data_IF_644542520560
#
_entry.id   IF_644542520560
#
_cell.length_a   1.000
_cell.length_b   1.000
_cell.length_c   1.000
_cell.angle_alpha   90.00
_cell.angle_beta   90.00
_cell.angle_gamma   90.00
#
_symmetry.space_group_name_H-M   'P 1'
#
loop_
_entity.id
_entity.type
_entity.pdbx_description
1 polymer ?
#
# COMPACT_ATOMS: atom_id res chain seq x y z
N UNK A 1 38.19 0.46 -1.55
CA UNK A 1 37.89 0.45 0.17
C UNK A 1 39.23 -0.01 0.23
N UNK A 2 39.84 0.27 1.84
CA UNK A 2 41.16 -0.09 2.54
C UNK A 2 41.12 -0.81 3.24
N UNK A 3 41.73 -1.83 3.62
CA UNK A 3 41.83 -3.13 4.78
C UNK A 3 41.08 -2.73 6.06
N UNK A 4 41.56 -1.40 6.58
CA UNK A 4 41.33 -0.88 7.85
C UNK A 4 39.37 -0.32 7.54
N UNK A 5 39.36 0.11 6.69
CA UNK A 5 37.96 0.38 6.19
C UNK A 5 37.14 -1.01 5.74
N UNK A 6 37.56 -1.85 5.17
CA UNK A 6 36.89 -3.08 5.11
C UNK A 6 37.10 -3.23 6.86
N UNK A 7 37.42 -3.94 7.59
CA UNK A 7 37.42 -4.37 8.72
C UNK A 7 36.26 -3.34 9.83
N UNK A 8 36.49 -1.89 9.77
CA UNK A 8 34.86 -1.50 10.12
C UNK A 8 34.18 -2.15 9.41
N UNK A 9 33.67 -1.69 8.24
CA UNK A 9 32.74 -2.44 7.20
C UNK A 9 32.17 -3.56 7.88
N UNK A 10 32.95 -4.60 8.33
CA UNK A 10 32.28 -5.95 8.74
C UNK A 10 32.09 -5.65 10.17
N UNK A 11 32.96 -4.73 10.86
CA UNK A 11 31.77 -4.55 12.35
C UNK A 11 31.03 -4.43 12.51
N UNK A 12 30.37 -2.47 11.61
CA UNK A 12 29.11 -2.55 11.69
C UNK A 12 27.93 -3.13 11.16
N UNK A 13 28.28 -4.19 10.06
CA UNK A 13 27.68 -4.94 9.39
C UNK A 13 26.74 -5.75 10.41
N UNK A 14 28.26 -6.76 11.25
CA UNK A 14 27.75 -7.81 12.26
C UNK A 14 27.07 -7.44 13.29
N UNK A 15 26.83 -5.71 13.87
CA UNK A 15 26.62 -5.11 14.43
C UNK A 15 24.90 -5.09 14.00
N UNK A 16 24.91 -4.77 13.02
CA UNK A 16 23.70 -4.60 12.26
C UNK A 16 22.50 -5.93 12.39
N UNK A 17 23.50 -6.88 12.10
CA UNK A 17 23.07 -8.00 11.83
C UNK A 17 22.51 -8.93 12.98
N UNK A 18 23.17 -8.61 14.26
CA UNK A 18 22.82 -8.82 15.25
C UNK A 18 21.43 -8.05 16.16
N UNK A 19 21.35 -6.96 15.51
CA UNK A 19 20.21 -5.93 15.49
C UNK A 19 18.93 -6.42 15.10
N UNK A 20 19.28 -6.91 13.59
CA UNK A 20 18.14 -7.36 13.00
C UNK A 20 17.40 -8.46 13.23
N UNK A 21 18.35 -9.43 13.70
CA UNK A 21 17.81 -11.05 14.40
C UNK A 21 17.40 -10.84 15.57
N UNK A 22 18.08 -9.68 16.38
CA UNK A 22 17.25 -9.01 17.89
C UNK A 22 15.63 -8.36 17.77
N UNK A 23 15.90 -8.03 16.58
CA UNK A 23 14.22 -7.50 16.46
C UNK A 23 13.34 -8.55 16.02
N UNK A 24 13.65 -9.28 14.98
CA UNK A 24 13.21 -10.38 14.95
C UNK A 24 12.91 -11.83 15.69
N UNK A 25 13.70 -11.34 16.66
CA UNK A 25 13.24 -12.81 17.83
C UNK A 25 13.73 -14.26 17.41
N UNK A 26 15.00 -13.89 17.02
CA UNK A 26 15.26 -15.13 16.25
C UNK A 26 15.13 -15.90 17.54
N UNK A 27 16.63 -15.90 18.30
CA UNK A 27 16.52 -17.09 19.65
C UNK A 27 14.99 -17.58 20.20
N UNK A 28 14.23 -16.92 20.13
CA UNK A 28 13.08 -17.35 20.52
C UNK A 28 11.95 -18.18 19.03
N UNK A 29 12.31 -18.07 18.61
CA UNK A 29 11.65 -18.69 16.95
C UNK A 29 10.47 -18.20 16.60
N UNK A 30 10.19 -16.88 16.94
CA UNK A 30 9.48 -15.49 16.41
C UNK A 30 9.46 -15.68 14.70
N UNK A 31 10.49 -15.15 14.02
CA UNK A 31 11.16 -15.34 13.16
C UNK A 31 10.39 -17.14 12.06
N UNK A 32 10.69 -18.06 12.74
CA UNK A 32 10.68 -19.60 12.13
C UNK A 32 8.55 -18.92 12.41
N UNK A 33 8.36 -18.85 13.27
CA UNK A 33 6.57 -18.55 13.14
C UNK A 33 5.90 -18.14 12.11
N UNK A 34 6.40 -16.90 11.59
CA UNK A 34 6.53 -15.81 10.48
C UNK A 34 6.85 -16.75 9.33
N UNK A 35 7.29 -17.22 9.21
CA UNK A 35 8.21 -17.81 8.00
C UNK A 35 7.38 -18.90 7.51
N UNK A 36 7.34 -19.89 8.49
CA UNK A 36 6.30 -20.74 8.29
C UNK A 36 4.99 -20.34 7.43
N UNK A 37 4.44 -19.45 7.55
CA UNK A 37 3.33 -18.98 6.38
C UNK A 37 3.29 -18.23 4.73
N UNK A 38 4.65 -18.66 4.69
CA UNK A 38 5.53 -17.32 3.91
C UNK A 38 6.17 -18.16 3.30
N UNK A 39 6.54 -19.26 2.15
CA UNK A 39 7.65 -20.12 1.94
C UNK A 39 8.39 -19.10 0.89
N UNK A 40 7.52 -18.12 -0.13
CA UNK A 40 8.35 -17.67 -1.31
C UNK A 40 9.31 -16.93 0.02
N UNK A 41 8.91 -16.11 1.01
CA UNK A 41 9.59 -15.10 1.71
C UNK A 41 11.07 -16.32 2.78
N UNK A 42 10.63 -17.41 3.31
CA UNK A 42 11.36 -18.28 3.59
C UNK A 42 12.56 -18.82 3.17
N UNK A 43 12.42 -18.89 1.62
CA UNK A 43 13.43 -19.96 0.85
C UNK A 43 13.79 -17.94 0.11
N UNK A 44 13.96 -16.98 0.42
CA UNK A 44 14.27 -15.82 -0.09
C UNK A 44 15.30 -15.51 1.34
N UNK A 45 15.06 -15.59 2.77
CA UNK A 45 15.61 -15.74 3.67
C UNK A 45 16.61 -16.35 3.94
N UNK A 46 16.19 -17.46 3.96
CA UNK A 46 17.77 -18.95 3.67
C UNK A 46 18.70 -18.42 2.86
N UNK A 47 17.93 -18.08 1.51
CA UNK A 47 19.09 -18.15 0.39
C UNK A 47 20.17 -16.63 0.77
N UNK A 48 19.64 -15.66 1.48
CA UNK A 48 20.72 -14.65 1.50
C UNK A 48 21.35 -15.35 2.79
N UNK A 49 21.32 -15.60 3.71
CA UNK A 49 21.47 -16.38 5.23
C UNK A 49 22.65 -17.31 4.45
N UNK A 50 22.26 -18.30 3.64
CA UNK A 50 23.51 -19.06 3.13
C UNK A 50 24.64 -18.79 1.86
N UNK A 51 24.07 -17.20 1.63
CA UNK A 51 25.18 -16.97 0.65
C UNK A 51 25.91 -15.75 1.32
N UNK A 52 25.16 -15.34 2.70
CA UNK A 52 26.15 -14.05 3.42
C UNK A 52 27.24 -15.03 4.67
N UNK A 53 26.56 -16.51 4.80
CA UNK A 53 27.69 -17.17 5.76
C UNK A 53 28.88 -17.98 4.58
N UNK A 54 28.44 -18.16 3.54
CA UNK A 54 29.52 -18.67 2.30
C UNK A 54 30.58 -17.55 2.47
N UNK A 55 30.14 -16.28 2.20
CA UNK A 55 31.14 -14.78 2.01
C UNK A 55 32.07 -14.93 3.13
N UNK A 56 30.81 -15.44 4.71
CA UNK A 56 32.07 -15.36 5.97
C UNK A 56 32.95 -16.28 6.35
N UNK A 57 32.55 -17.50 5.52
CA UNK A 57 33.82 -18.55 5.33
C UNK A 57 34.71 -18.16 4.46
N UNK A 58 34.53 -17.97 3.43
CA UNK A 58 35.60 -17.35 2.09
C UNK A 58 36.48 -16.43 2.72
N UNK A 59 36.20 -15.60 3.78
CA UNK A 59 36.41 -14.52 4.23
C UNK A 59 37.60 -15.18 5.44
N UNK A 60 37.48 -15.59 6.19
CA UNK A 60 37.94 -16.70 7.18
C UNK A 60 38.81 -17.58 6.67
N UNK A 61 38.61 -18.51 5.68
CA UNK A 61 39.70 -19.18 4.90
C UNK A 61 41.35 -18.37 4.10
N UNK A 62 41.07 -17.33 4.20
CA UNK A 62 42.34 -16.46 3.57
C UNK A 62 43.20 -16.55 4.29
N UNK A 63 43.02 -16.20 5.77
CA UNK A 63 44.16 -16.27 6.43
C UNK A 63 44.17 -17.35 7.93
N UNK A 64 44.25 -18.63 7.73
CA UNK A 64 43.78 -19.70 8.83
C UNK A 64 44.76 -19.64 10.05
N UNK A 65 45.50 -19.08 9.97
CA UNK A 65 47.11 -18.74 10.41
C UNK A 65 46.74 -17.77 12.32
N UNK A 66 45.38 -17.08 12.17
CA UNK A 66 44.96 -16.12 13.20
C UNK A 66 43.65 -17.09 13.66
N UNK A 67 43.34 -18.02 12.51
CA UNK A 67 42.24 -18.96 13.49
C UNK A 67 42.63 -19.82 15.00
N UNK A 68 41.67 -19.15 15.83
CA UNK A 68 42.04 -19.98 17.35
C UNK A 68 41.14 -21.25 16.71
N UNK A 69 41.57 -22.16 18.06
CA UNK A 69 40.46 -23.67 17.67
C UNK A 69 39.23 -23.50 17.95
N UNK A 70 38.47 -23.31 18.84
CA UNK A 70 37.11 -21.88 18.77
C UNK A 70 36.60 -21.32 18.03
N UNK A 71 37.25 -21.14 16.94
CA UNK A 71 36.66 -19.75 15.47
C UNK A 71 36.73 -21.41 14.73
N UNK A 72 38.11 -22.52 14.64
CA UNK A 72 37.62 -23.82 13.78
C UNK A 72 36.72 -24.55 13.92
N UNK A 73 36.13 -24.91 15.50
CA UNK A 73 34.79 -25.44 15.71
C UNK A 73 33.62 -24.50 14.99
N UNK A 74 33.51 -23.30 15.22
CA UNK A 74 32.60 -22.30 14.88
C UNK A 74 32.56 -22.46 13.16
N UNK A 75 33.64 -22.14 12.17
CA UNK A 75 33.21 -22.63 10.81
C UNK A 75 32.73 -23.57 10.75
N UNK A 76 33.24 -25.07 11.52
CA UNK A 76 32.62 -26.18 11.15
C UNK A 76 30.86 -25.99 11.82
N UNK A 77 30.88 -26.18 12.55
CA UNK A 77 29.29 -25.69 12.81
C UNK A 77 28.56 -25.03 11.65
N UNK A 78 29.09 -23.74 10.96
CA UNK A 78 28.81 -22.54 9.78
C UNK A 78 28.39 -23.89 9.25
N UNK A 79 29.47 -24.31 8.44
CA UNK A 79 29.13 -25.17 7.41
C UNK A 79 28.60 -26.36 7.49
N UNK A 80 27.78 -26.76 8.58
CA UNK A 80 27.04 -27.52 8.46
C UNK A 80 25.35 -27.10 8.57
N UNK A 81 25.54 -26.17 8.89
CA UNK A 81 24.01 -24.97 8.76
C UNK A 81 24.11 -24.63 7.33
N UNK A 82 24.97 -24.27 6.32
CA UNK A 82 25.11 -23.88 5.29
C UNK A 82 24.57 -25.28 4.54
N UNK A 83 25.11 -26.70 4.85
CA UNK A 83 24.93 -27.38 4.02
C UNK A 83 23.16 -27.80 4.11
N UNK A 84 23.13 -27.83 5.58
CA UNK A 84 21.67 -27.90 5.74
C UNK A 84 20.78 -27.11 5.17
N UNK A 85 20.82 -25.77 4.96
CA UNK A 85 20.21 -24.91 4.54
C UNK A 85 20.30 -25.40 2.95
N UNK A 86 21.49 -25.45 2.52
CA UNK A 86 21.55 -25.84 0.64
C UNK A 86 20.36 -26.90 0.89
N UNK A 87 20.63 -28.08 1.51
CA UNK A 87 19.42 -28.89 1.45
C UNK A 87 18.05 -28.93 1.23
N UNK A 88 17.47 -27.80 2.18
CA UNK A 88 16.06 -27.87 2.75
C UNK A 88 15.81 -26.62 0.66
N UNK A 89 16.45 -26.20 0.99
CA UNK A 89 16.51 -25.03 -1.01
C UNK A 89 16.30 -26.22 -1.69
N UNK A 90 16.82 -27.10 -1.79
CA UNK A 90 16.68 -28.11 -3.01
C UNK A 90 15.17 -28.31 -2.86
N UNK A 91 14.54 -28.41 -3.42
CA UNK A 91 13.05 -28.94 -4.16
C UNK A 91 13.00 -30.14 -4.60
N UNK A 92 11.95 -30.90 -3.98
CA UNK A 92 11.84 -32.70 -3.86
C UNK A 92 11.22 -33.05 -5.62
N UNK A 93 11.21 -31.99 -6.48
CA UNK A 93 10.53 -31.98 -7.64
C UNK A 93 11.07 -31.67 -8.64
N UNK A 94 12.09 -32.35 -9.32
CA UNK A 94 12.86 -32.06 -10.50
C UNK A 94 13.58 -33.19 -10.71
N UNK A 95 13.02 -34.67 -11.53
CA UNK A 95 13.82 -35.58 -12.05
C UNK A 95 14.71 -35.08 -13.41
N UNK A 96 15.24 -33.94 -13.20
CA UNK A 96 16.35 -33.50 -13.93
C UNK A 96 17.59 -34.25 -13.45
N UNK A 97 18.50 -34.68 -14.46
CA UNK A 97 19.54 -35.38 -13.64
C UNK A 97 20.49 -33.86 -12.79
N UNK A 98 20.64 -33.56 -11.21
CA UNK A 98 21.46 -32.61 -10.81
C UNK A 98 22.74 -32.08 -11.45
N UNK A 99 22.71 -31.30 -12.43
CA UNK A 99 24.00 -30.62 -12.60
C UNK A 99 24.93 -30.82 -11.18
N UNK A 100 25.41 -30.78 -10.65
CA UNK A 100 26.34 -30.76 -9.58
C UNK A 100 26.23 -29.05 -9.71
N UNK A 101 26.08 -28.50 -8.81
CA UNK A 101 26.49 -27.06 -8.35
C UNK A 101 28.06 -27.27 -8.04
N UNK A 102 28.64 -27.43 -9.27
CA UNK A 102 30.05 -26.89 -9.39
C UNK A 102 30.26 -25.77 -8.73
N UNK A 103 30.70 -25.38 -8.21
CA UNK A 103 31.66 -24.06 -7.17
C UNK A 103 32.03 -23.31 -8.16
N UNK A 104 31.67 -22.70 -9.12
CA UNK A 104 31.39 -22.11 -10.50
C UNK A 104 33.25 -22.07 -10.28
N UNK A 105 33.81 -22.65 -11.20
CA UNK A 105 35.20 -22.73 -11.61
C UNK A 105 35.60 -21.89 -11.59
N UNK A 106 36.48 -21.71 -10.63
CA UNK A 106 37.63 -21.05 -11.17
C UNK A 106 38.35 -19.95 -11.80
N UNK A 107 37.36 -18.82 -10.98
CA UNK A 107 38.41 -17.07 -11.09
C UNK A 107 38.44 -16.97 -9.64
N UNK A 108 39.39 -18.02 -9.15
CA UNK A 108 40.44 -17.52 -7.85
C UNK A 108 41.24 -16.85 -8.43
N UNK A 109 41.19 -16.21 -9.42
CA UNK A 109 42.16 -14.67 -8.89
C UNK A 109 41.64 -13.46 -8.48
N UNK A 110 42.24 -13.42 -7.26
CA UNK A 110 42.28 -11.77 -6.83
C UNK A 110 40.70 -11.31 -6.59
N UNK A 111 40.13 -12.07 -5.84
CA UNK A 111 39.32 -11.32 -4.79
C UNK A 111 39.84 -10.89 -4.07
N UNK A 112 39.76 -9.93 -3.21
CA UNK A 112 40.34 -9.09 -2.43
C UNK A 112 40.01 -9.38 -1.06
N UNK A 113 40.08 -8.75 0.30
CA UNK A 113 39.47 -8.98 1.69
C UNK A 113 38.34 -7.89 1.42
N UNK A 114 38.77 -6.92 0.64
CA UNK A 114 37.78 -5.83 0.70
C UNK A 114 35.80 -6.21 -0.30
N UNK A 115 36.43 -6.79 -1.38
CA UNK A 115 35.68 -7.48 -1.97
C UNK A 115 34.62 -8.49 -1.01
N UNK A 116 35.40 -9.39 -0.67
CA UNK A 116 34.47 -10.06 0.40
C UNK A 116 33.72 -9.14 1.54
N UNK A 117 34.15 -8.44 2.10
CA UNK A 117 33.66 -7.41 3.20
C UNK A 117 32.37 -6.97 2.57
N UNK A 118 32.61 -6.15 0.97
CA UNK A 118 31.47 -5.61 0.24
C UNK A 118 30.39 -6.70 -0.04
N UNK A 119 30.58 -7.65 -0.10
CA UNK A 119 29.80 -9.21 -0.30
C UNK A 119 28.90 -9.18 0.61
N UNK A 120 29.68 -9.02 2.13
CA UNK A 120 28.81 -9.10 3.44
C UNK A 120 27.62 -8.24 3.70
N UNK A 121 28.27 -7.19 3.20
CA UNK A 121 27.53 -5.53 3.31
C UNK A 121 26.63 -5.56 2.71
N UNK A 122 26.31 -6.26 1.04
CA UNK A 122 25.62 -6.25 0.58
C UNK A 122 24.28 -7.51 0.84
N UNK A 123 24.35 -8.28 1.14
CA UNK A 123 23.20 -9.54 1.31
C UNK A 123 23.06 -9.20 3.04
N UNK A 124 23.79 -8.20 3.94
CA UNK A 124 23.38 -7.97 4.97
C UNK A 124 22.18 -7.07 5.27
N UNK A 125 22.42 -5.69 4.07
CA UNK A 125 21.32 -4.70 3.28
C UNK A 125 20.53 -5.45 3.05
N UNK A 126 20.56 -6.91 2.22
CA UNK A 126 19.05 -7.67 2.09
C UNK A 126 18.29 -7.85 2.67
N UNK A 127 19.02 -8.74 3.51
CA UNK A 127 18.42 -9.41 4.98
C UNK A 127 17.82 -7.48 5.72
N UNK A 128 18.17 -6.77 5.98
CA UNK A 128 17.58 -5.47 6.61
C UNK A 128 16.54 -4.75 6.18
N UNK A 129 16.79 -4.78 4.25
CA UNK A 129 15.54 -4.24 3.01
C UNK A 129 14.28 -5.16 3.38
N UNK A 130 14.22 -6.80 3.61
CA UNK A 130 13.59 -7.31 3.82
C UNK A 130 12.64 -6.86 5.02
N UNK A 131 13.39 -6.47 6.12
CA UNK A 131 12.25 -6.75 7.39
C UNK A 131 11.03 -6.05 7.37
N UNK A 132 10.67 -4.66 6.48
CA UNK A 132 8.90 -4.60 6.37
C UNK A 132 8.50 -6.31 5.92
N UNK A 133 8.83 -6.53 5.11
CA UNK A 133 8.33 -7.93 4.73
C UNK A 133 8.36 -8.85 5.97
N UNK A 134 9.11 -9.11 6.82
CA UNK A 134 9.52 -10.26 8.11
C UNK A 134 7.93 -9.64 8.47
N UNK A 135 8.40 -7.92 8.89
CA UNK A 135 6.63 -7.29 9.87
C UNK A 135 5.45 -7.48 9.64
N UNK A 136 5.32 -7.97 7.95
CA UNK A 136 3.83 -7.91 7.67
C UNK A 136 4.05 -9.07 6.55
N UNK A 137 4.26 -10.04 6.58
CA UNK A 137 4.15 -11.08 5.20
C UNK A 137 3.28 -11.47 4.57
N UNK A 138 3.37 -11.37 3.58
CA UNK A 138 2.42 -12.13 2.28
C UNK A 138 2.31 -13.75 2.49
N UNK A 139 0.96 -13.96 3.07
CA UNK A 139 0.63 -15.08 3.68
C UNK A 139 0.62 -16.14 2.20
N UNK A 140 1.12 -17.43 1.93
CA UNK A 140 0.91 -18.05 0.44
C UNK A 140 -0.68 -18.44 0.77
N UNK A 141 -1.09 -18.43 -0.44
CA UNK A 141 -2.43 -19.18 -0.74
C UNK A 141 -2.26 -20.21 -0.90
N UNK A 142 -2.69 -21.40 0.33
CA UNK A 142 -2.29 -22.40 0.55
C UNK A 142 -3.87 -23.20 -0.75
N UNK A 143 -2.93 -23.35 -2.07
CA UNK A 143 -4.61 -23.88 -3.06
C UNK A 143 -4.27 -25.20 -3.01
N UNK A 144 -4.00 -26.14 -2.41
CA UNK A 144 -3.52 -27.31 -2.28
C UNK A 144 -3.71 -28.23 -0.97
N UNK A 145 -5.40 -28.11 -0.05
CA UNK A 145 -5.56 -29.00 0.67
C UNK A 145 -7.05 -29.01 0.69
N UNK A 146 -7.44 -30.04 0.59
CA UNK A 146 -8.88 -30.57 1.01
C UNK A 146 -9.78 -29.76 2.35
N UNK A 147 -10.46 -28.58 1.51
CA UNK A 147 -10.88 -28.30 2.73
C UNK A 147 -11.76 -27.25 2.23
N UNK A 148 -13.22 -27.11 1.03
CA UNK A 148 -13.87 -26.45 0.71
C UNK A 148 -13.99 -25.00 1.98
N UNK A 149 -13.75 -23.97 1.86
CA UNK A 149 -14.19 -23.43 3.16
C UNK A 149 -15.78 -23.39 3.07
N UNK A 150 -16.05 -23.13 4.20
CA UNK A 150 -17.28 -23.26 4.17
C UNK A 150 -18.25 -22.21 3.27
N UNK A 151 -18.18 -22.16 2.01
CA UNK A 151 -19.03 -20.74 1.82
C UNK A 151 -18.78 -19.52 0.81
N UNK A 152 -17.56 -19.94 0.04
CA UNK A 152 -17.38 -19.23 -1.34
C UNK A 152 -17.28 -19.90 -2.44
N UNK A 153 -17.92 -20.67 -3.04
CA UNK A 153 -18.33 -21.09 -4.09
C UNK A 153 -18.39 -19.48 -4.96
N UNK A 154 -17.41 -19.59 -5.63
CA UNK A 154 -17.36 -18.86 -6.63
C UNK A 154 -18.37 -18.78 -7.46
N UNK A 155 -18.78 -16.84 -7.10
CA UNK A 155 -20.00 -17.25 -7.06
C UNK A 155 -19.97 -16.97 -8.94
N UNK A 156 -20.44 -17.59 -9.76
CA UNK A 156 -20.30 -16.89 -11.09
C UNK A 156 -21.69 -15.81 -11.83
N UNK A 157 -21.29 -15.13 -12.51
CA UNK A 157 -22.09 -14.11 -13.10
C UNK A 157 -22.63 -14.48 -14.08
N UNK A 158 -23.91 -14.15 -14.50
CA UNK A 158 -24.32 -14.02 -15.93
C UNK A 158 -24.36 -12.81 -16.69
N UNK A 159 -23.61 -12.01 -16.70
CA UNK A 159 -23.84 -10.69 -17.71
C UNK A 159 -23.35 -11.09 -18.68
N UNK A 160 -23.92 -10.21 -19.37
CA UNK A 160 -23.33 -9.94 -21.80
C UNK A 160 -22.17 -9.14 -21.46
N UNK A 161 -21.68 -8.87 -20.96
CA UNK A 161 -20.31 -8.24 -21.23
C UNK A 161 -19.03 -8.87 -19.91
N UNK A 162 -18.01 -8.14 -21.08
CA UNK A 162 -16.99 -8.78 -19.74
C UNK A 162 -16.51 -7.05 -18.67
N UNK A 163 -16.93 -5.91 -19.49
CA UNK A 163 -17.25 -4.94 -18.38
C UNK A 163 -18.09 -5.06 -17.32
N UNK A 164 -19.10 -5.59 -17.65
CA UNK A 164 -20.39 -6.15 -16.41
C UNK A 164 -19.51 -6.89 -15.25
N UNK A 165 -18.94 -7.56 -15.73
CA UNK A 165 -18.02 -8.46 -14.67
C UNK A 165 -17.31 -8.09 -13.98
N UNK A 166 -16.67 -6.87 -14.58
CA UNK A 166 -16.00 -6.01 -13.49
C UNK A 166 -17.06 -5.37 -12.27
N UNK A 167 -17.98 -5.09 -12.72
CA UNK A 167 -18.66 -4.18 -11.60
C UNK A 167 -19.19 -5.32 -11.25
N UNK A 168 -19.58 -6.27 -11.46
CA UNK A 168 -20.74 -7.45 -10.08
C UNK A 168 -19.07 -7.89 -9.29
N UNK A 169 -17.81 -7.94 -9.40
CA UNK A 169 -16.82 -7.93 -8.41
C UNK A 169 -17.04 -7.26 -7.26
N UNK A 170 -16.58 -5.61 -8.08
CA UNK A 170 -16.77 -4.43 -7.58
C UNK A 170 -18.09 -4.15 -6.25
N UNK A 171 -19.09 -4.85 -7.13
CA UNK A 171 -20.24 -4.15 -6.22
C UNK A 171 -20.42 -5.70 -4.96
N UNK A 172 -20.11 -6.97 -5.04
CA UNK A 172 -19.84 -8.35 -4.64
C UNK A 172 -18.64 -8.11 -3.38
N UNK A 173 -18.09 -7.50 -3.69
CA UNK A 173 -16.64 -6.95 -2.66
C UNK A 173 -17.20 -6.31 -1.88
N UNK A 174 -18.14 -5.16 -1.96
CA UNK A 174 -18.00 -4.11 -1.19
C UNK A 174 -20.12 -4.44 -0.81
N UNK A 175 -20.40 -4.95 -1.09
CA UNK A 175 -22.29 -5.45 -0.57
C UNK A 175 -22.39 -7.26 -0.35
N UNK A 176 -21.40 -7.96 0.35
CA UNK A 176 -21.57 -9.38 0.46
C UNK A 176 -22.80 -10.02 0.39
N UNK A 177 -23.92 -9.34 1.19
CA UNK A 177 -25.25 -9.88 1.56
C UNK A 177 -25.68 -9.50 -0.43
N UNK A 178 -25.73 -9.28 -1.12
CA UNK A 178 -26.37 -8.27 -2.24
C UNK A 178 -27.01 -9.99 -2.59
N UNK A 179 -28.18 -9.83 -2.92
CA UNK A 179 -29.18 -10.85 -3.90
C UNK A 179 -27.98 -10.80 -5.54
N UNK A 180 -27.64 -12.26 -5.81
CA UNK A 180 -26.73 -12.31 -7.50
C UNK A 180 -27.68 -11.35 -8.30
N UNK A 181 -28.87 -11.74 -8.61
CA UNK A 181 -29.54 -11.00 -9.81
C UNK A 181 -29.82 -9.61 -9.24
N UNK A 182 -29.33 -8.96 -8.28
CA UNK A 182 -29.13 -7.70 -8.33
C UNK A 182 -27.86 -6.77 -8.20
N UNK A 183 -26.74 -7.65 -7.86
CA UNK A 183 -25.06 -7.80 -8.78
C UNK A 183 -24.80 -7.33 -9.84
N UNK A 184 -26.06 -8.54 -10.59
CA UNK A 184 -26.17 -8.16 -11.96
C UNK A 184 -26.75 -7.03 -12.59
N UNK A 185 -27.84 -6.72 -12.50
CA UNK A 185 -28.49 -5.77 -12.54
C UNK A 185 -27.58 -4.38 -12.58
N UNK A 186 -27.41 -4.41 -11.35
CA UNK A 186 -26.28 -2.86 -10.86
C UNK A 186 -25.60 -2.95 -12.16
N UNK A 187 -24.29 -4.02 -12.04
CA UNK A 187 -23.56 -3.99 -12.74
C UNK A 187 -23.97 -3.70 -14.15
N UNK A 188 -24.97 -4.10 -14.71
CA UNK A 188 -25.25 -4.02 -15.86
C UNK A 188 -25.98 -2.38 -16.22
N UNK A 189 -26.65 -1.45 -15.26
CA UNK A 189 -26.78 -0.31 -15.39
C UNK A 189 -25.77 0.45 -15.25
N UNK A 190 -24.69 -0.04 -14.15
CA UNK A 190 -23.46 0.99 -14.35
C UNK A 190 -22.72 0.88 -15.50
N UNK A 191 -22.26 -0.15 -16.56
CA UNK A 191 -22.51 -0.39 -17.45
C UNK A 191 -23.05 0.63 -18.93
N UNK A 192 -24.30 0.74 -18.86
CA UNK A 192 -24.87 1.41 -19.43
C UNK A 192 -24.80 2.73 -19.69
N UNK A 193 -24.53 3.38 -17.87
CA UNK A 193 -24.31 4.72 -17.15
C UNK A 193 -22.36 5.15 -17.34
N UNK A 194 -21.70 4.15 -17.96
CA UNK A 194 -20.62 4.27 -18.16
C UNK A 194 -20.89 4.67 -19.61
N UNK A 195 -21.01 3.68 -20.64
CA UNK A 195 -21.22 4.00 -21.85
C UNK A 195 -21.62 5.38 -22.86
N UNK A 196 -22.90 6.00 -21.94
CA UNK A 196 -23.61 6.90 -22.25
C UNK A 196 -22.78 7.96 -21.78
N UNK A 197 -21.96 8.30 -20.77
CA UNK A 197 -20.98 9.37 -20.13
C UNK A 197 -19.87 9.19 -21.13
N UNK A 198 -19.11 8.30 -21.52
CA UNK A 198 -18.05 8.27 -22.50
C UNK A 198 -18.34 8.72 -23.95
N UNK A 199 -19.81 8.28 -24.67
CA UNK A 199 -20.33 9.09 -25.59
C UNK A 199 -20.75 10.13 -25.33
N UNK A 200 -21.18 10.78 -24.39
CA UNK A 200 -20.98 12.62 -24.11
C UNK A 200 -19.74 12.76 -24.09
N UNK A 201 -18.78 12.57 -23.40
CA UNK A 201 -17.26 13.05 -23.53
C UNK A 201 -17.20 13.17 -25.00
N UNK A 202 -17.23 12.04 -25.57
CA UNK A 202 -16.92 12.46 -27.16
C UNK A 202 -17.68 13.18 -27.74
N UNK A 203 -19.20 13.46 -27.74
CA UNK A 203 -19.63 14.42 -28.34
C UNK A 203 -19.43 15.81 -27.99
N UNK A 204 -18.99 16.16 -26.69
CA UNK A 204 -18.71 17.37 -26.60
C UNK A 204 -17.47 18.00 -27.23
N UNK A 205 -16.15 17.10 -27.48
CA UNK A 205 -14.90 17.09 -28.19
C UNK A 205 -15.43 17.82 -30.16
N UNK A 206 -16.37 18.34 -30.03
CA UNK A 206 -16.66 19.42 -31.22
C UNK A 206 -16.14 20.72 -30.96
N UNK A 207 -15.30 21.15 -31.81
CA UNK A 207 -15.01 22.23 -31.57
C UNK A 207 -15.81 23.24 -32.68
N UNK A 208 -16.07 24.16 -31.18
CA UNK A 208 -17.29 25.13 -31.65
C UNK A 208 -17.79 26.36 -30.22
N UNK A 209 -16.62 26.94 -29.78
CA UNK A 209 -16.77 28.38 -29.02
C UNK A 209 -15.25 28.41 -28.29
N UNK A 210 -14.19 29.17 -29.60
CA UNK A 210 -13.40 29.97 -28.55
C UNK A 210 -13.64 30.91 -27.57
N UNK A 211 -13.56 30.03 -26.06
CA UNK A 211 -13.10 30.82 -24.64
C UNK A 211 -11.51 30.80 -24.78
N UNK A 212 -11.16 31.79 -25.08
CA UNK A 212 -9.78 32.10 -24.49
C UNK A 212 -9.70 32.43 -23.59
N UNK A 213 -9.45 31.31 -22.71
CA UNK A 213 -8.64 31.32 -21.30
C UNK A 213 -7.38 31.18 -21.70
N UNK A 214 -6.46 32.27 -20.94
CA UNK A 214 -5.37 32.58 -21.38
C UNK A 214 -4.50 31.56 -20.02
N UNK A 215 -4.74 29.92 -20.11
CA UNK A 215 -4.01 29.21 -19.55
C UNK A 215 -3.20 28.43 -20.53
N UNK A 216 -2.43 28.70 -20.91
CA UNK A 216 -1.11 27.60 -21.74
C UNK A 216 -0.57 27.23 -20.95
N UNK A 217 -0.41 25.90 -21.26
CA UNK A 217 -0.17 24.53 -20.70
C UNK A 217 1.59 24.76 -20.09
N UNK A 218 2.02 25.85 -19.12
CA UNK A 218 3.35 26.38 -18.95
C UNK A 218 3.05 25.18 -17.41
N UNK A 219 2.13 25.55 -17.18
CA UNK A 219 2.28 25.00 -15.49
C UNK A 219 2.54 23.84 -15.32
N UNK A 220 3.01 22.86 -16.21
CA UNK A 220 3.55 21.38 -15.73
C UNK A 220 5.24 21.02 -16.30
N UNK A 221 5.54 22.12 -16.71
CA UNK A 221 7.40 22.57 -17.16
C UNK A 221 7.53 22.19 -15.66
N UNK A 222 8.10 21.44 -15.19
CA UNK A 222 8.92 21.04 -14.05
C UNK A 222 10.43 22.25 -13.67
N UNK A 223 10.54 23.15 -14.43
CA UNK A 223 12.11 23.88 -14.53
C UNK A 223 11.82 24.71 -13.57
N UNK A 224 10.96 25.56 -12.79
CA UNK A 224 11.20 26.78 -12.39
C UNK A 224 11.14 26.52 -10.63
N UNK A 225 11.77 26.58 -9.77
CA UNK A 225 11.74 26.69 -8.17
C UNK A 225 11.62 28.19 -7.74
N UNK A 226 10.25 28.44 -7.72
CA UNK A 226 9.87 30.16 -7.63
C UNK A 226 9.76 29.72 -5.95
N UNK A 227 10.35 29.68 -4.85
CA UNK A 227 9.77 29.59 -3.29
C UNK A 227 8.39 30.91 -3.08
N UNK A 228 7.65 30.12 -2.90
CA UNK A 228 6.39 31.08 -2.86
C UNK A 228 6.47 31.66 -1.22
N UNK A 229 6.34 32.95 -0.83
CA UNK A 229 6.26 33.56 0.40
C UNK A 229 4.77 33.16 0.68
N UNK A 230 4.65 32.86 1.89
CA UNK A 230 3.71 32.39 2.86
C UNK A 230 2.85 33.99 2.68
N UNK A 231 1.49 34.28 2.73
CA UNK A 231 0.79 35.42 3.18
C UNK A 231 0.35 35.72 4.27
N UNK A 232 0.92 36.67 4.96
CA UNK A 232 0.46 37.00 6.41
C UNK A 232 -0.77 37.62 6.38
N UNK A 233 -1.79 36.21 6.98
CA UNK A 233 -3.45 36.33 7.27
C UNK A 233 -3.43 37.86 8.26
N UNK A 234 -4.51 38.90 7.96
CA UNK A 234 -5.06 39.61 8.23
C UNK A 234 -6.25 39.75 9.16
N UNK A 235 -6.66 38.40 8.91
CA UNK A 235 -8.00 38.01 10.36
C UNK A 235 -7.43 37.86 11.50
N UNK A 236 -7.83 38.59 12.41
CA UNK A 236 -7.50 38.16 14.02
C UNK A 236 -8.34 36.67 13.96
N UNK A 237 -7.20 35.58 14.63
CA UNK A 237 -7.35 34.54 15.21
C UNK A 237 -8.22 34.23 16.38
N UNK A 238 -9.02 33.76 16.07
CA UNK A 238 -9.91 33.54 17.28
C UNK A 238 -9.52 32.01 17.62
N UNK A 239 -8.57 31.67 18.66
CA UNK A 239 -8.04 30.62 19.04
C UNK A 239 -8.51 30.06 20.04
N UNK A 240 -9.29 29.07 19.79
CA UNK A 240 -10.55 28.00 20.59
C UNK A 240 -9.38 27.81 22.02
N UNK A 241 -8.10 28.06 22.26
CA UNK A 241 -7.24 27.83 23.60
C UNK A 241 -7.33 29.44 24.42
N UNK A 242 -7.83 30.20 24.12
CA UNK A 242 -8.18 31.54 24.75
C UNK A 242 -8.79 31.74 26.01
N UNK A 243 -9.88 30.80 26.30
CA UNK A 243 -10.80 30.62 27.21
C UNK A 243 -10.34 29.74 28.67
N UNK A 244 -8.93 30.34 29.10
CA UNK A 244 -8.56 30.18 30.59
C UNK A 244 -8.07 31.48 31.14
N UNK A 245 -9.03 32.26 31.47
CA UNK A 245 -8.91 33.10 33.12
C UNK A 245 -9.86 34.69 32.59
N UNK A 246 -10.95 34.45 33.87
CA UNK A 246 -11.10 35.34 34.75
C UNK A 246 -12.66 35.38 35.02
N UNK A 247 -12.96 35.15 36.63
CA UNK A 247 -14.16 35.29 37.05
C UNK A 247 -14.34 36.10 36.88
N UNK A 248 -15.52 36.86 36.76
CA UNK A 248 -16.47 37.85 37.29
C UNK A 248 -18.12 38.29 37.25
N UNK A 249 -19.07 38.23 38.48
CA UNK A 249 -20.11 37.93 38.50
C UNK A 249 -21.42 39.23 37.82
N UNK A 250 -22.02 38.82 37.19
CA UNK A 250 -23.70 39.60 38.04
C UNK A 250 -24.47 39.11 37.56
N UNK A 251 -25.51 39.04 37.90
CA UNK A 251 -26.60 38.41 38.07
C UNK A 251 -27.67 39.12 37.09
N UNK A 252 -28.78 37.52 36.24
CA UNK A 252 -30.02 38.29 36.80
C UNK A 252 -31.06 37.40 35.65
N UNK A 253 -32.14 36.44 36.25
CA UNK A 253 -33.24 36.37 35.76
C UNK A 253 -33.66 36.59 34.38
N UNK A 254 -34.60 35.89 33.58
CA UNK A 254 -35.81 34.71 33.69
C UNK A 254 -36.55 34.73 32.61
N UNK A 255 -36.74 33.36 32.22
CA UNK A 255 -37.79 33.14 31.06
C UNK A 255 -37.51 33.20 29.69
N UNK A 256 -37.70 31.87 29.07
CA UNK A 256 -38.38 31.68 27.91
C UNK A 256 -37.65 30.68 26.96
N UNK A 257 -38.03 29.01 27.19
CA UNK A 257 -37.60 28.49 26.54
C UNK A 257 -38.16 28.20 25.12
N UNK A 258 -38.07 28.80 23.94
CA UNK A 258 -38.51 28.51 22.63
C UNK A 258 -37.33 27.67 22.01
N UNK A 259 -38.17 26.69 21.92
CA UNK A 259 -36.92 25.64 21.33
C UNK A 259 -36.79 25.85 19.41
N UNK A 260 -36.92 26.69 18.77
CA UNK A 260 -36.72 26.50 16.98
C UNK A 260 -36.20 28.02 16.42
N UNK A 261 -34.57 28.32 17.02
CA UNK A 261 -33.93 28.69 15.71
C UNK A 261 -32.26 27.83 15.81
N UNK A 262 -31.87 26.55 15.43
CA UNK A 262 -30.70 26.59 14.86
C UNK A 262 -30.30 27.58 13.80
N UNK A 263 -29.97 29.06 14.16
CA UNK A 263 -29.00 30.05 13.05
C UNK A 263 -27.71 28.65 12.81
N UNK A 264 -27.86 27.97 11.76
CA UNK A 264 -26.91 27.50 11.27
C UNK A 264 -25.86 28.33 10.51
N UNK A 265 -24.30 28.13 10.86
CA UNK A 265 -23.60 29.01 10.45
C UNK A 265 -22.80 28.92 9.45
N UNK A 266 -23.29 29.13 8.28
CA UNK A 266 -22.52 28.66 7.01
C UNK A 266 -21.43 28.93 6.99
N UNK A 267 -20.78 27.84 7.16
CA UNK A 267 -19.46 26.93 6.81
C UNK A 267 -19.75 26.77 5.06
N UNK A 268 -19.52 27.28 4.06
CA UNK A 268 -19.49 27.20 3.20
C UNK A 268 -17.81 26.26 2.95
N UNK A 269 -17.62 24.92 3.03
CA UNK A 269 -16.72 24.14 2.54
C UNK A 269 -16.61 23.83 0.91
N UNK A 270 -16.59 24.26 -0.08
CA UNK A 270 -16.28 23.69 -1.39
C UNK A 270 -16.08 22.56 -1.40
N UNK A 271 -16.35 21.32 -1.49
CA UNK A 271 -15.13 19.98 -1.43
C UNK A 271 -15.90 19.83 -2.56
N UNK A 272 -15.55 18.81 -3.54
CA UNK A 272 -15.80 18.44 -4.56
C UNK A 272 -15.43 17.13 -4.30
N UNK A 273 -17.10 16.62 -4.54
CA UNK A 273 -17.06 14.92 -3.83
C UNK A 273 -16.04 14.06 -3.29
N UNK A 274 -16.59 14.10 -2.32
CA UNK A 274 -16.51 12.48 -0.65
C UNK A 274 -17.09 12.86 0.12
N UNK A 275 -18.26 12.27 0.42
CA UNK A 275 -18.82 11.98 1.52
C UNK A 275 -19.95 11.16 1.81
N UNK A 276 -19.38 9.57 1.58
CA UNK A 276 -20.15 8.47 2.34
C UNK A 276 -19.37 7.85 3.18
N UNK A 277 -19.74 8.81 4.54
CA UNK A 277 -19.04 8.28 5.40
C UNK A 277 -19.62 9.05 6.62
N UNK A 278 -20.85 8.09 7.03
CA UNK A 278 -21.97 8.58 7.93
C UNK A 278 -23.02 9.89 8.23
N UNK A 279 -23.68 9.67 7.36
CA UNK A 279 -24.80 11.23 7.46
C UNK A 279 -25.98 11.06 6.30
N UNK A 280 -27.07 11.52 6.81
CA UNK A 280 -27.78 11.37 6.61
C UNK A 280 -28.12 11.41 4.89
N UNK A 281 -28.55 10.70 3.92
CA UNK A 281 -28.92 11.21 2.16
C UNK A 281 -29.16 12.36 2.33
N UNK A 282 -28.55 13.26 1.80
CA UNK A 282 -28.59 14.84 1.19
C UNK A 282 -29.29 14.47 -0.27
N UNK A 283 -30.32 14.99 -0.44
CA UNK A 283 -31.07 15.30 -1.52
C UNK A 283 -30.40 16.85 -2.58
N UNK A 284 -30.44 15.96 -3.37
CA UNK A 284 -29.10 16.92 -4.53
C UNK A 284 -29.25 18.63 -4.71
N UNK A 285 -28.58 19.22 -4.98
CA UNK A 285 -29.58 20.72 -5.18
C UNK A 285 -30.12 20.56 -6.23
N UNK A 286 -31.32 21.55 -6.52
CA UNK A 286 -32.10 21.19 -7.82
C UNK A 286 -31.46 21.75 -8.55
N UNK A 287 -31.57 22.09 -10.02
CA UNK A 287 -30.65 21.56 -10.89
C UNK A 287 -31.42 23.16 -11.58
N UNK A 288 -30.71 23.94 -12.08
CA UNK A 288 -31.58 25.15 -12.83
C UNK A 288 -32.28 24.61 -14.08
N UNK A 289 -34.12 25.02 -14.08
CA UNK A 289 -34.95 24.21 -14.85
C UNK A 289 -34.45 25.33 -16.56
N UNK A 290 -34.15 24.59 -17.28
CA UNK A 290 -34.14 25.65 -18.30
C UNK A 290 -35.83 25.40 -19.47
N UNK A 291 -36.82 25.63 -18.99
CA UNK A 291 -37.95 26.15 -19.37
C UNK A 291 -39.02 24.68 -19.48
N UNK A 292 -38.00 24.02 -20.04
CA UNK A 292 -39.18 21.92 -20.57
C UNK A 292 -38.66 21.39 -19.37
N UNK A 293 -38.24 21.45 -18.76
CA UNK A 293 -37.54 20.80 -17.42
C UNK A 293 -35.78 20.62 -17.46
N UNK A 294 -35.57 19.71 -16.86
CA UNK A 294 -34.29 18.92 -16.46
C UNK A 294 -33.80 17.95 -16.06
N UNK A 295 -32.76 17.55 -16.90
CA UNK A 295 -32.11 16.15 -16.64
C UNK A 295 -31.78 15.72 -15.07
N UNK A 296 -31.88 14.88 -14.26
CA UNK A 296 -31.52 14.12 -13.19
C UNK A 296 -30.21 13.96 -13.35
N UNK A 297 -29.54 14.62 -12.40
CA UNK A 297 -28.08 14.81 -12.64
C UNK A 297 -27.55 13.47 -12.03
N UNK A 298 -28.46 12.17 -11.08
CA UNK A 298 -28.41 11.01 -10.49
C UNK A 298 -28.68 10.02 -11.55
N UNK A 299 -30.21 9.93 -12.27
CA UNK A 299 -31.07 8.67 -12.87
C UNK A 299 -31.01 9.20 -14.76
N UNK A 300 -30.49 10.83 -14.51
CA UNK A 300 -30.30 11.05 -16.23
C UNK A 300 -31.86 10.63 -16.65
N UNK A 301 -33.08 10.75 -16.23
CA UNK A 301 -34.26 10.84 -16.45
C UNK A 301 -34.83 12.27 -16.92
N UNK A 302 -35.71 12.73 -17.72
CA UNK A 302 -35.98 13.77 -17.28
C UNK A 302 -37.08 14.37 -17.04
N UNK A 303 -36.87 15.26 -15.80
CA UNK A 303 -37.75 15.49 -14.74
C UNK A 303 -38.29 16.91 -15.81
N UNK A 304 -40.00 16.70 -15.67
CA UNK A 304 -40.83 17.91 -15.63
C UNK A 304 -41.75 18.29 -14.66
N UNK A 305 -42.19 19.62 -14.43
CA UNK A 305 -42.82 19.66 -13.50
C UNK A 305 -42.75 19.58 -12.05
N UNK A 306 -41.50 20.02 -11.74
CA UNK A 306 -40.86 19.62 -10.24
C UNK A 306 -40.66 21.31 -10.48
N UNK A 307 -41.24 21.83 -9.14
CA UNK A 307 -41.50 23.80 -9.09
C UNK A 307 -40.60 23.70 -8.01
N UNK A 308 -40.21 23.06 -7.03
CA UNK A 308 -39.58 23.12 -5.46
C UNK A 308 -38.92 22.13 -4.98
N UNK A 309 -38.29 22.50 -4.16
CA UNK A 309 -37.06 21.64 -3.34
C UNK A 309 -38.25 20.22 -3.22
N UNK A 310 -38.99 20.42 -2.76
CA UNK A 310 -39.97 19.22 -1.47
C UNK A 310 -40.47 18.09 -2.63
N UNK A 311 -40.95 18.29 -4.07
CA UNK A 311 -40.82 17.71 -5.06
C UNK A 311 -39.65 16.93 -5.33
N UNK A 312 -38.55 17.67 -5.36
CA UNK A 312 -37.23 16.74 -5.50
C UNK A 312 -36.42 16.26 -4.64
N UNK A 313 -37.17 15.85 -3.51
CA UNK A 313 -36.50 15.10 -2.49
C UNK A 313 -37.45 13.47 -2.72
#
# INVERSE_FOLDING_TARGET
MTKDEAHHSCRNDFERLLLWGQGLSVVDGDLDDVLIHAQELHDQVLTLLLRLGTAVLQGLSRDPSVLSQVMMEQCDDLRSLLETTEAMLREPESDEPARPYTPAGSDASEYGTTEVAEEITIYTDCLLDLSPALDNPALDINVGGSGEPPGQAKESFTVSSDEALIYCRRIRDRFEPLPKYLVERLAKANVNRATVLRDRRSRSAKPGILVTDDITESLFSSADYRLTDTTKSTAPSSSVFSSIAQPKATAREILGFNDNSSDATFASFSTTASAIGLGRPRVPPLPAMSGDGFDCPICSLHTIGVRNRKDWK
#
